data_IF_647454012291
#
_entry.id   IF_647454012291
#
_cell.length_a   1.000
_cell.length_b   1.000
_cell.length_c   1.000
_cell.angle_alpha   90.00
_cell.angle_beta   90.00
_cell.angle_gamma   90.00
#
_symmetry.space_group_name_H-M   'P 1'
#
loop_
_entity.id
_entity.type
_entity.pdbx_description
1 polymer ?
#
# COMPACT_ATOMS: atom_id res chain seq x y z
N UNK A 1 40.07 -13.81 11.60
CA UNK A 1 40.31 -14.14 10.41
C UNK A 1 38.97 -14.66 10.28
N UNK A 2 38.09 -13.68 9.89
CA UNK A 2 36.48 -14.01 9.54
C UNK A 2 36.07 -14.72 8.52
N UNK A 3 35.50 -15.73 8.46
CA UNK A 3 35.22 -16.80 7.08
C UNK A 3 34.56 -16.16 5.97
N UNK A 4 35.45 -16.55 5.07
CA UNK A 4 35.08 -15.89 3.22
C UNK A 4 33.71 -16.56 3.06
N UNK A 5 33.50 -17.82 3.55
CA UNK A 5 31.96 -18.56 4.00
C UNK A 5 30.64 -17.57 4.09
N UNK A 6 30.99 -16.71 5.14
CA UNK A 6 29.76 -15.98 5.79
C UNK A 6 29.70 -14.54 4.96
N UNK A 7 30.73 -13.93 4.64
CA UNK A 7 30.47 -12.71 3.47
C UNK A 7 29.54 -13.02 2.12
N UNK A 8 29.87 -14.68 2.19
CA UNK A 8 29.13 -14.83 0.80
C UNK A 8 27.69 -15.01 0.95
N UNK A 9 27.24 -15.36 2.14
CA UNK A 9 25.77 -15.53 2.58
C UNK A 9 24.90 -14.25 2.86
N UNK A 10 25.91 -13.55 3.56
CA UNK A 10 25.18 -11.87 3.65
C UNK A 10 24.80 -11.46 2.58
N UNK A 11 25.47 -11.59 1.51
CA UNK A 11 25.26 -10.74 0.37
C UNK A 11 24.54 -11.48 -0.85
N UNK A 12 24.43 -12.97 -1.12
CA UNK A 12 23.57 -13.75 -1.37
C UNK A 12 22.08 -13.01 -0.81
N UNK A 13 21.93 -13.32 0.72
CA UNK A 13 20.23 -12.56 1.13
C UNK A 13 20.16 -11.70 1.07
N UNK A 14 21.24 -10.59 1.00
CA UNK A 14 20.81 -8.72 0.77
C UNK A 14 20.64 -8.69 -0.76
N UNK A 15 20.83 -9.58 -2.31
CA UNK A 15 20.50 -9.82 -3.38
C UNK A 15 18.97 -10.17 -3.49
N UNK A 16 18.84 -11.28 -2.81
CA UNK A 16 17.75 -12.41 -2.32
C UNK A 16 16.66 -10.69 -1.92
N UNK A 17 16.52 -10.33 -0.93
CA UNK A 17 15.71 -8.96 -0.42
C UNK A 17 15.55 -8.12 -1.12
N UNK A 18 16.39 -7.77 -1.92
CA UNK A 18 16.50 -6.38 -3.15
C UNK A 18 15.86 -6.93 -4.03
N UNK A 19 15.68 -8.16 -4.44
CA UNK A 19 15.15 -8.79 -5.97
C UNK A 19 13.63 -8.87 -5.19
N UNK A 20 13.45 -8.93 -4.12
CA UNK A 20 12.08 -9.29 -3.49
C UNK A 20 11.28 -8.08 -3.08
N UNK A 21 12.28 -7.35 -3.05
CA UNK A 21 11.58 -5.80 -2.90
C UNK A 21 11.13 -5.37 -3.98
N UNK A 22 12.01 -5.13 -4.96
CA UNK A 22 11.59 -4.76 -6.49
C UNK A 22 10.10 -5.42 -6.76
N UNK A 23 9.70 -6.88 -6.25
CA UNK A 23 9.19 -7.89 -6.58
C UNK A 23 7.65 -7.30 -6.38
N UNK A 24 7.86 -6.74 -5.11
CA UNK A 24 6.70 -6.12 -4.17
C UNK A 24 5.94 -4.84 -5.04
N UNK A 25 7.57 -4.23 -5.13
CA UNK A 25 7.18 -2.59 -5.62
C UNK A 25 6.32 -2.44 -6.97
N UNK A 26 6.39 -3.52 -7.71
CA UNK A 26 5.78 -3.67 -9.03
C UNK A 26 4.69 -4.09 -9.02
N UNK A 27 4.20 -5.08 -7.95
CA UNK A 27 2.83 -5.74 -7.53
C UNK A 27 2.23 -4.99 -6.58
N UNK A 28 2.31 -4.36 -5.43
CA UNK A 28 1.42 -4.15 -4.48
C UNK A 28 0.44 -3.39 -4.29
N UNK A 29 0.24 -2.61 -5.77
CA UNK A 29 -1.24 -2.47 -6.55
C UNK A 29 -1.84 -3.23 -7.52
N UNK A 30 -1.23 -3.89 -8.00
CA UNK A 30 -2.07 -5.10 -9.21
C UNK A 30 -3.27 -5.84 -8.68
N UNK A 31 -4.33 -6.03 -9.17
CA UNK A 31 -4.71 -6.75 -8.37
C UNK A 31 -5.38 -7.12 -10.22
N UNK A 32 -6.53 -8.60 -10.01
CA UNK A 32 -7.08 -9.11 -10.80
C UNK A 32 -9.05 -9.41 -10.51
N UNK A 33 -9.68 -8.88 -11.62
CA UNK A 33 -11.32 -8.43 -11.31
C UNK A 33 -11.59 -9.12 -10.33
N UNK A 34 -11.62 -10.58 -10.23
CA UNK A 34 -11.67 -11.74 -9.42
C UNK A 34 -11.80 -11.48 -8.18
N UNK A 35 -10.05 -10.82 -7.91
CA UNK A 35 -9.79 -10.24 -6.92
C UNK A 35 -10.75 -9.39 -6.48
N UNK A 36 -10.74 -8.51 -7.15
CA UNK A 36 -11.11 -6.98 -6.30
C UNK A 36 -12.51 -7.28 -5.99
N UNK A 37 -13.21 -8.03 -6.74
CA UNK A 37 -14.66 -8.40 -6.16
C UNK A 37 -14.72 -9.09 -5.05
N UNK A 38 -14.16 -10.02 -4.79
CA UNK A 38 -13.77 -10.89 -3.29
C UNK A 38 -13.16 -9.81 -2.24
N UNK A 39 -12.07 -8.87 -2.96
CA UNK A 39 -11.52 -7.93 -1.47
C UNK A 39 -12.67 -7.15 -1.18
N UNK A 40 -13.61 -6.87 -2.16
CA UNK A 40 -14.56 -5.74 -1.47
C UNK A 40 -15.95 -6.47 -0.81
N UNK A 41 -15.96 -8.30 -1.18
CA UNK A 41 -16.89 -8.60 -0.24
C UNK A 41 -16.61 -8.93 0.98
N UNK A 42 -15.18 -9.15 1.02
CA UNK A 42 -14.36 -9.46 3.20
C UNK A 42 -14.37 -8.50 3.11
N UNK A 43 -14.15 -7.23 2.62
CA UNK A 43 -13.53 -6.06 3.27
C UNK A 43 -14.38 -5.41 4.11
N UNK A 44 -14.20 -4.90 5.65
CA UNK A 44 -14.73 -4.37 6.38
C UNK A 44 -14.42 -2.50 6.23
N UNK A 45 -14.94 -1.51 6.74
CA UNK A 45 -14.58 -0.37 6.87
C UNK A 45 -13.97 0.11 8.22
N UNK A 46 -12.62 0.68 8.29
CA UNK A 46 -11.95 0.92 9.43
C UNK A 46 -11.80 2.47 9.50
N UNK A 47 -12.16 3.35 8.20
CA UNK A 47 -12.11 4.41 8.49
C UNK A 47 -13.34 5.38 7.52
N UNK A 48 -13.09 6.32 7.72
CA UNK A 48 -14.84 7.27 6.80
C UNK A 48 -14.50 8.78 6.93
N UNK A 49 -14.27 9.42 6.51
CA UNK A 49 -14.11 11.03 6.49
C UNK A 49 -13.93 11.24 5.34
N UNK A 50 -14.34 12.83 5.13
CA UNK A 50 -14.24 13.40 3.73
C UNK A 50 -13.62 13.49 3.05
N UNK A 51 -12.29 12.63 2.96
CA UNK A 51 -11.33 12.61 1.90
C UNK A 51 -10.81 11.66 1.31
N UNK A 52 -11.49 10.33 2.29
CA UNK A 52 -11.41 9.25 1.71
C UNK A 52 -12.16 8.22 2.43
N UNK A 53 -12.78 6.54 2.09
CA UNK A 53 -12.67 5.63 2.89
C UNK A 53 -11.89 4.49 2.94
N UNK A 54 -11.32 3.91 4.38
CA UNK A 54 -10.38 3.12 4.08
C UNK A 54 -11.19 1.54 4.39
N UNK A 55 -10.54 0.86 3.56
CA UNK A 55 -11.00 -0.60 4.13
C UNK A 55 -10.38 -1.86 3.78
N UNK A 56 -10.14 -2.87 4.80
CA UNK A 56 -8.52 -3.78 4.96
C UNK A 56 -10.26 -5.19 5.05
N UNK A 57 -9.23 -6.19 4.03
CA UNK A 57 -9.34 -7.90 4.38
C UNK A 57 -7.95 -8.39 4.62
N UNK A 58 -8.07 -9.29 5.33
CA UNK A 58 -7.10 -10.33 5.58
C UNK A 58 -6.30 -10.62 4.34
N UNK A 59 -5.08 -10.11 3.82
CA UNK A 59 -4.16 -10.47 2.87
C UNK A 59 -4.60 -11.71 2.34
N UNK A 60 -3.93 -12.34 1.44
CA UNK A 60 -4.00 -13.57 0.82
C UNK A 60 -2.70 -13.90 0.12
N UNK A 61 -1.57 -12.98 -0.29
CA UNK A 61 -0.59 -12.93 -0.97
C UNK A 61 0.40 -13.07 0.01
N UNK A 62 1.63 -13.37 0.14
CA UNK A 62 2.99 -13.28 0.82
C UNK A 62 3.25 -11.82 1.29
N UNK A 63 2.61 -10.50 0.64
CA UNK A 63 2.57 -9.52 1.36
C UNK A 63 1.03 -8.96 1.08
N UNK A 64 0.77 -7.78 1.60
CA UNK A 64 0.06 -6.64 1.75
C UNK A 64 -0.58 -6.11 0.74
N UNK A 65 -1.40 -5.84 -0.28
CA UNK A 65 -1.76 -4.68 -1.46
C UNK A 65 -2.13 -3.84 -0.78
N UNK A 66 -2.31 -2.88 -1.91
CA UNK A 66 -3.68 -1.54 -1.97
C UNK A 66 -4.32 -1.43 -3.36
N UNK A 67 -5.53 -1.48 -3.32
CA UNK A 67 -6.32 -1.23 -4.41
C UNK A 67 -6.90 0.77 -4.04
N UNK A 68 -6.30 1.62 -5.34
CA UNK A 68 -7.05 2.35 -5.07
C UNK A 68 -7.94 3.36 -6.04
N UNK A 69 -8.81 3.42 -5.66
CA UNK A 69 -9.90 3.99 -6.16
C UNK A 69 -10.45 5.38 -6.61
N UNK A 70 -10.13 5.56 -7.34
CA UNK A 70 -9.66 7.40 -7.49
C UNK A 70 -10.77 7.94 -8.71
N UNK A 71 -12.21 8.26 -8.07
CA UNK A 71 -12.68 8.61 -9.31
C UNK A 71 -12.98 9.89 -10.56
N UNK A 72 -13.15 9.83 -11.40
CA UNK A 72 -13.21 10.67 -12.48
C UNK A 72 -13.57 11.99 -11.56
N UNK A 73 -14.55 12.69 -10.61
CA UNK A 73 -14.80 13.87 -10.24
C UNK A 73 -14.23 14.15 -8.95
N UNK A 74 -13.05 13.35 -8.69
CA UNK A 74 -12.41 14.01 -7.81
C UNK A 74 -11.41 15.14 -8.23
N UNK A 75 -10.56 14.87 -9.57
CA UNK A 75 -9.90 16.22 -10.04
C UNK A 75 -9.77 15.43 -11.38
N UNK A 76 -8.72 16.22 -12.21
CA UNK A 76 -7.68 16.19 -13.58
C UNK A 76 -6.97 14.98 -13.30
N UNK A 77 -6.88 14.13 -14.51
CA UNK A 77 -5.68 13.48 -14.90
C UNK A 77 -4.38 13.40 -13.79
N UNK A 78 -3.78 14.74 -14.00
CA UNK A 78 -2.31 15.06 -13.53
C UNK A 78 -2.88 14.79 -11.59
N UNK A 79 -3.84 15.66 -10.98
CA UNK A 79 -4.26 15.69 -9.64
C UNK A 79 -4.31 14.26 -9.52
N UNK A 80 -5.00 13.34 -9.69
CA UNK A 80 -5.32 12.17 -9.39
C UNK A 80 -4.36 11.06 -9.62
N UNK A 81 -3.23 11.36 -10.18
CA UNK A 81 -1.78 10.34 -10.82
C UNK A 81 -0.92 10.89 -9.45
N UNK A 82 -0.96 11.87 -9.11
CA UNK A 82 -0.58 12.65 -8.07
C UNK A 82 -0.71 11.95 -6.67
N UNK A 83 -1.88 11.93 -6.52
CA UNK A 83 -2.44 11.17 -5.08
C UNK A 83 -1.92 9.47 -4.82
N UNK A 84 -2.33 9.08 -6.75
CA UNK A 84 -1.79 8.03 -6.44
C UNK A 84 -0.63 7.27 -6.27
N UNK A 85 0.12 8.10 -6.94
CA UNK A 85 1.72 8.04 -6.67
C UNK A 85 2.24 8.14 -5.06
N UNK A 86 1.64 9.18 -4.63
CA UNK A 86 1.77 9.72 -2.77
C UNK A 86 1.56 8.90 -2.23
N UNK A 87 0.27 7.77 -2.54
CA UNK A 87 -0.20 6.92 -1.08
C UNK A 87 0.59 5.63 -1.79
N UNK A 88 0.90 5.28 -3.04
CA UNK A 88 1.72 4.20 -3.27
C UNK A 88 3.04 4.29 -2.59
N UNK A 89 4.03 5.33 -2.77
CA UNK A 89 5.20 5.51 -2.10
C UNK A 89 5.12 5.31 -0.63
N UNK A 90 4.19 6.27 0.33
CA UNK A 90 3.89 6.17 1.45
C UNK A 90 3.59 4.47 1.93
N UNK A 91 2.92 3.66 1.47
CA UNK A 91 2.37 2.14 1.42
C UNK A 91 4.06 1.23 1.55
N UNK A 92 4.78 1.78 0.56
CA UNK A 92 5.96 1.21 0.39
C UNK A 92 7.15 1.67 1.53
N UNK A 93 6.84 2.94 1.23
CA UNK A 93 8.08 3.55 2.43
C UNK A 93 7.65 2.99 4.03
N UNK A 94 6.67 3.27 4.33
CA UNK A 94 6.41 2.58 5.46
C UNK A 94 6.14 1.47 6.14
N UNK A 95 6.42 0.51 4.86
CA UNK A 95 6.42 -0.99 5.10
C UNK A 95 5.12 -1.45 4.79
N UNK A 96 4.13 -1.06 4.82
CA UNK A 96 2.63 -1.19 5.02
C UNK A 96 2.40 -2.68 4.32
N UNK A 97 3.05 -3.32 3.28
CA UNK A 97 2.65 -4.43 2.62
C UNK A 97 3.34 -5.65 3.88
N UNK A 98 4.21 -5.29 4.57
CA UNK A 98 3.79 -6.26 5.55
C UNK A 98 3.16 -6.66 6.56
N UNK A 99 1.83 -5.68 6.71
CA UNK A 99 0.73 -6.30 7.50
C UNK A 99 0.17 -7.76 6.67
N UNK A 100 -0.41 -7.99 8.11
CA UNK A 100 -1.56 -9.05 7.76
C UNK A 100 -2.79 -8.80 6.58
N UNK A 101 -3.07 -7.59 5.79
CA UNK A 101 -4.00 -6.77 5.26
C UNK A 101 -3.59 -6.37 3.99
N UNK A 102 -4.45 -6.64 3.22
CA UNK A 102 -5.09 -6.22 2.09
C UNK A 102 -6.26 -4.84 2.46
N UNK A 103 -5.51 -3.50 1.57
CA UNK A 103 -6.05 -2.31 1.81
C UNK A 103 -6.88 -1.69 0.65
N UNK A 104 -8.31 -0.95 0.64
CA UNK A 104 -8.92 -0.56 -0.16
C UNK A 104 -9.00 0.99 0.31
N UNK A 105 -8.65 1.77 -0.81
CA UNK A 105 -8.60 3.24 -0.54
C UNK A 105 -9.27 3.75 -1.32
N UNK A 106 -10.54 4.40 -1.06
CA UNK A 106 -11.84 4.89 -2.12
C UNK A 106 -11.62 6.31 -1.74
N UNK A 107 -10.94 7.43 -2.57
CA UNK A 107 -10.81 8.78 -2.43
C UNK A 107 -11.74 9.52 -2.80
N UNK A 108 -11.80 10.54 -1.87
CA UNK A 108 -13.06 11.48 -2.21
C UNK A 108 -11.95 12.89 -2.99
N UNK A 109 -12.98 13.83 -2.55
CA UNK A 109 -12.77 15.01 -3.75
C UNK A 109 -11.70 16.03 -2.58
N UNK A 110 -11.47 15.83 -1.03
CA UNK A 110 -11.08 16.30 -0.40
C UNK A 110 -9.84 15.95 0.16
N UNK A 111 -9.23 14.98 -0.41
CA UNK A 111 -8.07 13.91 -0.45
C UNK A 111 -7.03 14.75 -1.53
N UNK A 112 -7.51 15.80 -2.24
CA UNK A 112 -6.47 16.87 -2.78
C UNK A 112 -6.36 17.99 -2.26
N UNK A 113 -6.74 18.21 -1.02
CA UNK A 113 -6.33 19.48 0.03
C UNK A 113 -5.03 19.26 1.04
N UNK A 114 -4.94 17.62 0.86
CA UNK A 114 -3.99 17.01 2.42
C UNK A 114 -2.36 16.96 0.95
N UNK A 115 -2.03 17.16 1.80
CA UNK A 115 -0.30 17.72 1.98
C UNK A 115 0.17 15.86 2.12
N UNK A 116 1.59 15.66 1.63
CA UNK A 116 2.10 14.31 1.51
C UNK A 116 2.40 13.78 2.74
N UNK A 117 2.85 14.59 4.06
CA UNK A 117 2.58 14.54 5.45
C UNK A 117 1.78 14.18 6.09
N UNK A 118 0.02 14.76 5.84
CA UNK A 118 -0.81 14.23 6.14
C UNK A 118 -1.41 12.87 5.36
N UNK A 119 -1.04 13.01 4.65
CA UNK A 119 -1.51 11.71 3.51
C UNK A 119 -0.45 10.34 4.29
N UNK A 120 0.67 10.57 4.83
CA UNK A 120 1.52 10.21 5.03
C UNK A 120 0.91 9.79 6.72
N UNK A 121 0.80 10.47 7.88
CA UNK A 121 -0.03 10.73 8.80
C UNK A 121 -1.21 9.70 9.01
N UNK A 122 -2.28 10.22 8.17
CA UNK A 122 -3.54 9.27 7.75
C UNK A 122 -2.72 7.70 7.59
N UNK A 123 -2.17 7.20 7.03
CA UNK A 123 -2.09 6.01 6.70
C UNK A 123 -1.23 5.31 7.94
N UNK A 124 -0.48 6.22 8.61
CA UNK A 124 0.00 5.09 9.66
C UNK A 124 -0.79 5.53 11.03
N UNK A 125 -1.96 5.93 10.83
CA UNK A 125 -2.84 6.35 12.05
C UNK A 125 -3.82 5.10 11.74
N UNK A 126 -4.08 4.54 10.51
CA UNK A 126 -4.44 3.25 10.31
C UNK A 126 -4.31 2.18 10.37
N UNK A 127 -2.75 2.01 10.27
CA UNK A 127 -2.21 0.75 10.96
C UNK A 127 -2.00 0.53 12.31
N UNK A 128 -2.06 1.51 13.37
CA UNK A 128 -1.86 1.68 14.31
C UNK A 128 -3.64 0.69 14.96
N UNK A 129 -4.32 1.25 14.57
CA UNK A 129 -5.59 0.52 14.75
C UNK A 129 -6.07 -1.08 14.80
N UNK A 130 -5.20 -1.51 13.50
CA UNK A 130 -5.09 -2.68 13.21
C UNK A 130 -4.13 -3.66 13.78
N UNK A 131 -2.98 -3.49 14.35
CA UNK A 131 -2.29 -3.83 15.37
C UNK A 131 -3.46 -3.66 16.71
#
# INVERSE_FOLDING_TARGET
MMDVKSLNVEEQVEENVSQFMHKIASKISKFQLKEIKELFKKSHTIYKASECEVRVAPRKNSFGKILLVIPKKVGSAPKRNLIRRRIKSIFYQEKLYLLQYDFIILCRKDILKLSFDELKNLLNNLTKKLN
#
